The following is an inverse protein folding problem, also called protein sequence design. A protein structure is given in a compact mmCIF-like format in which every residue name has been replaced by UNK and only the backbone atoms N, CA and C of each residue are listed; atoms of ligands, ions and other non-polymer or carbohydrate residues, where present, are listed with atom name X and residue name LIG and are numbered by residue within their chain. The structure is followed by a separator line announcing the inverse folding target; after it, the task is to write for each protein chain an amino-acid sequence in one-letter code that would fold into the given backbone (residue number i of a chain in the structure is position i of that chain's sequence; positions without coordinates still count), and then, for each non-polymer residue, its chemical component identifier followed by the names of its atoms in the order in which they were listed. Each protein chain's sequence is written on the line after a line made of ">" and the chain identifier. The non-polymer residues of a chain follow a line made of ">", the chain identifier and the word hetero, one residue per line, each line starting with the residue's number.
data_IF_423660550687
#
_entry.id   IF_423660550687
#
_cell.length_a   1.000
_cell.length_b   1.000
_cell.length_c   1.000
_cell.angle_alpha   90.00
_cell.angle_beta   90.00
_cell.angle_gamma   90.00
#
_symmetry.space_group_name_H-M   'P 1'
#
loop_
_entity.id
_entity.type
_entity.pdbx_description
1 polymer ?
#
# COMPACT_ATOMS: atom_id res chain seq x y z
N UNK A 1 3.31 -13.81 -20.65
CA UNK A 1 2.70 -12.97 -19.43
C UNK A 1 1.52 -12.13 -20.05
N UNK A 2 0.39 -12.29 -19.61
CA UNK A 2 -0.54 -11.10 -19.70
C UNK A 2 -0.22 -9.88 -19.37
N UNK A 3 -0.47 -9.04 -19.72
CA UNK A 3 -0.38 -7.74 -19.48
C UNK A 3 -0.87 -7.05 -17.97
N UNK A 4 -2.00 -7.72 -17.55
CA UNK A 4 -2.49 -7.32 -16.19
C UNK A 4 -1.82 -8.35 -15.56
N UNK A 5 -1.22 -9.56 -15.65
CA UNK A 5 -0.91 -10.12 -14.68
C UNK A 5 1.39 -9.49 -14.66
N UNK A 6 1.33 -8.91 -15.52
CA UNK A 6 2.50 -8.23 -15.42
C UNK A 6 2.45 -6.77 -14.54
N UNK A 7 1.22 -6.41 -14.69
CA UNK A 7 0.80 -5.25 -13.29
C UNK A 7 0.78 -5.55 -12.18
N UNK A 8 -0.10 -6.77 -11.80
CA UNK A 8 -0.08 -7.12 -10.66
C UNK A 8 1.21 -7.52 -9.88
N UNK A 9 1.96 -8.05 -10.68
CA UNK A 9 3.18 -9.13 -10.19
C UNK A 9 4.19 -7.33 -9.81
N UNK A 10 3.88 -6.28 -10.83
CA UNK A 10 5.17 -4.81 -10.74
C UNK A 10 4.20 -4.66 -9.49
N UNK A 11 2.82 -4.03 -8.94
CA UNK A 11 2.26 -3.64 -7.81
C UNK A 11 2.33 -4.09 -6.38
N UNK A 12 2.16 -5.45 -5.89
CA UNK A 12 2.90 -6.27 -5.26
C UNK A 12 4.14 -6.29 -4.77
N UNK A 13 4.85 -6.06 -5.79
CA UNK A 13 6.54 -5.86 -5.59
C UNK A 13 6.49 -4.17 -4.80
N UNK A 14 6.19 -3.62 -5.33
CA UNK A 14 6.01 -1.74 -4.43
C UNK A 14 5.13 -2.17 -3.49
N UNK A 15 4.19 -2.97 -3.28
CA UNK A 15 3.58 -2.82 -2.05
C UNK A 15 3.97 -3.26 -0.93
N UNK A 16 4.73 -4.98 -1.09
CA UNK A 16 5.68 -5.70 -0.08
C UNK A 16 7.10 -4.74 -0.07
N UNK A 17 7.90 -3.72 -0.91
CA UNK A 17 8.76 -3.05 -0.25
C UNK A 17 8.35 -1.86 0.31
N UNK A 18 7.48 -1.37 0.10
CA UNK A 18 6.78 -0.02 1.50
C UNK A 18 6.69 -0.72 2.53
N UNK A 19 5.92 -2.11 2.13
CA UNK A 19 5.61 -2.63 3.62
C UNK A 19 6.49 -2.75 4.59
N UNK A 20 7.70 -2.87 4.14
CA UNK A 20 9.14 -3.32 4.84
C UNK A 20 9.27 -1.64 5.73
N UNK A 21 8.95 -0.85 5.84
CA UNK A 21 9.30 0.45 5.53
C UNK A 21 8.35 0.88 6.93
N UNK A 22 8.90 0.52 8.26
CA UNK A 22 8.13 0.86 9.49
C UNK A 22 8.79 2.43 9.88
N UNK A 23 7.66 2.99 10.62
CA UNK A 23 8.25 4.40 11.08
C UNK A 23 9.11 4.15 11.94
N UNK A 24 10.01 4.86 12.49
CA UNK A 24 10.91 5.00 13.54
C UNK A 24 10.31 5.26 14.83
N UNK A 25 9.22 6.14 14.96
CA UNK A 25 8.98 6.37 15.99
C UNK A 25 6.97 6.12 16.25
N UNK A 26 7.01 5.98 17.60
CA UNK A 26 5.17 5.65 17.63
C UNK A 26 5.49 4.16 17.99
N UNK A 27 3.93 3.40 18.27
CA UNK A 27 3.83 2.22 18.31
C UNK A 27 2.81 2.10 17.42
N UNK A 28 3.29 2.30 16.20
CA UNK A 28 2.82 2.10 14.71
C UNK A 28 3.66 0.65 13.97
N UNK A 29 2.34 -0.01 13.53
CA UNK A 29 2.79 -0.99 12.54
C UNK A 29 2.32 -0.96 11.24
N UNK A 30 2.95 -1.63 10.44
CA UNK A 30 2.95 -1.38 9.03
C UNK A 30 1.90 -2.89 8.28
N UNK A 31 0.76 -2.78 7.71
CA UNK A 31 -0.16 -3.63 7.50
C UNK A 31 -0.31 -3.36 5.60
N UNK A 32 -0.33 -4.68 5.03
CA UNK A 32 -0.46 -5.06 3.68
C UNK A 32 -1.75 -5.86 3.53
N UNK A 33 -2.30 -4.52 3.00
CA UNK A 33 -3.95 -5.35 2.50
C UNK A 33 -3.75 -5.19 0.87
N UNK A 34 -3.99 -6.76 0.51
CA UNK A 34 -4.24 -6.93 -0.76
C UNK A 34 -5.60 -8.05 -1.28
N UNK A 35 -6.32 -7.02 -1.95
CA UNK A 35 -7.48 -7.77 -2.45
C UNK A 35 -6.96 -8.28 -4.30
N UNK A 36 -6.73 -9.54 -4.14
CA UNK A 36 -6.30 -9.78 -5.74
C UNK A 36 -7.14 -10.19 -6.59
N UNK A 37 -8.45 -10.46 -6.06
CA UNK A 37 -9.53 -10.57 -6.80
C UNK A 37 -10.03 -9.69 -7.38
N UNK A 38 -9.92 -8.63 -6.73
CA UNK A 38 -10.69 -7.01 -6.98
C UNK A 38 -9.84 -6.12 -7.70
N UNK A 39 -8.50 -6.44 -7.70
CA UNK A 39 -7.01 -5.66 -8.23
C UNK A 39 -7.24 -4.66 -7.52
N UNK A 40 -7.20 -4.49 -5.29
CA UNK A 40 -7.43 -3.75 -5.00
C UNK A 40 -5.65 -3.96 -3.74
N UNK A 41 -4.72 -3.02 -4.10
CA UNK A 41 -3.56 -3.29 -3.12
C UNK A 41 -3.01 -1.94 -2.51
N UNK A 42 -2.95 -1.98 -0.84
CA UNK A 42 -2.61 -0.74 -0.13
C UNK A 42 -1.58 -1.28 1.33
N UNK A 43 -0.96 0.00 1.43
CA UNK A 43 0.16 -0.20 2.35
C UNK A 43 -0.97 0.68 3.67
N UNK A 44 -0.93 0.33 4.67
CA UNK A 44 -1.44 1.32 5.92
C UNK A 44 -0.77 1.33 7.07
N UNK A 45 -0.66 2.45 7.57
CA UNK A 45 0.24 2.59 9.30
C UNK A 45 -1.07 2.54 10.10
N UNK A 46 -0.79 1.55 10.96
CA UNK A 46 -1.77 1.43 12.28
C UNK A 46 -0.76 1.24 13.15
N UNK A 47 -1.40 2.58 14.21
CA UNK A 47 -0.74 2.08 15.47
C UNK A 47 -1.29 3.27 16.37
N UNK A 48 -0.51 3.73 17.51
CA UNK A 48 -0.43 4.68 18.24
C UNK A 48 1.04 5.61 18.43
N UNK A 49 0.79 6.99 18.31
CA UNK A 49 1.81 8.36 18.60
C UNK A 49 1.73 8.50 19.71
N UNK A 50 2.27 8.43 21.11
CA UNK A 50 1.52 8.62 22.69
C UNK A 50 -0.11 8.42 22.28
N UNK A 51 -0.40 9.58 22.75
CA UNK A 51 -2.35 9.68 22.38
C UNK A 51 -2.99 9.77 21.26
N UNK A 52 -1.97 10.20 20.06
CA UNK A 52 -2.74 9.89 18.71
C UNK A 52 -2.78 8.41 18.10
N UNK A 53 -3.60 8.53 17.32
CA UNK A 53 -3.91 7.43 16.58
C UNK A 53 -3.58 7.37 15.22
N UNK A 54 -2.91 6.86 15.00
CA UNK A 54 -2.05 6.49 13.97
C UNK A 54 -2.75 5.55 13.03
N UNK A 55 -4.34 5.90 11.79
CA UNK A 55 -4.77 4.14 10.75
C UNK A 55 -4.85 5.62 9.60
N UNK A 56 -3.74 5.26 8.69
CA UNK A 56 -3.26 6.51 7.66
C UNK A 56 -2.95 5.44 6.31
N UNK A 57 -3.25 5.43 5.01
CA UNK A 57 -2.60 4.94 4.11
C UNK A 57 -1.34 5.61 3.37
N UNK A 58 -0.49 4.74 2.87
CA UNK A 58 1.08 4.85 2.70
C UNK A 58 0.78 5.14 1.13
N UNK A 59 0.53 3.89 0.37
CA UNK A 59 0.18 4.27 -0.95
C UNK A 59 -0.69 2.77 -1.11
N UNK A 60 -1.68 3.23 -2.13
CA UNK A 60 -3.17 2.56 -2.46
C UNK A 60 -2.58 2.80 -3.96
N UNK A 61 -2.88 1.60 -4.33
CA UNK A 61 -3.23 1.08 -5.75
C UNK A 61 -4.13 0.83 -6.38
N UNK A 62 -4.98 0.75 -7.40
CA UNK A 62 -6.10 -0.38 -7.87
C UNK A 62 -5.71 -0.94 -9.49
N UNK A 63 -6.00 -1.44 -9.92
CA UNK A 63 -6.63 -1.73 -11.46
C UNK A 63 -7.33 -1.83 -12.06
N UNK A 64 -8.44 -0.55 -12.45
CA UNK A 64 -9.22 -0.39 -13.48
C UNK A 64 -9.81 -0.17 -14.51
N UNK A 65 -10.26 -1.04 -15.30
CA UNK A 65 -10.46 -1.41 -16.65
C UNK A 65 -9.01 -1.65 -17.54
N UNK A 66 -8.20 -2.57 -17.12
CA UNK A 66 -6.58 -2.67 -17.59
C UNK A 66 -5.97 -1.49 -17.37
N UNK A 67 -5.95 -0.97 -16.71
CA UNK A 67 -4.91 0.40 -16.12
C UNK A 67 -4.93 0.44 -14.82
N UNK A 68 -3.75 1.03 -14.54
CA UNK A 68 -3.02 1.57 -12.88
C UNK A 68 -3.63 2.69 -12.15
N UNK A 69 -4.36 2.85 -11.30
CA UNK A 69 -4.51 3.67 -10.56
C UNK A 69 -4.07 3.89 -9.59
N UNK A 70 -3.31 5.10 -8.93
CA UNK A 70 -2.56 5.68 -7.83
C UNK A 70 -3.79 6.20 -7.27
N UNK A 71 -4.42 5.64 -6.09
CA UNK A 71 -5.62 5.94 -5.34
C UNK A 71 -5.17 7.09 -4.05
N UNK A 72 -3.93 6.74 -3.66
CA UNK A 72 -3.11 7.75 -2.83
C UNK A 72 -1.57 7.33 -2.67
N UNK A 73 -0.78 8.06 -2.43
CA UNK A 73 0.90 8.27 -2.68
C UNK A 73 1.09 8.90 -1.53
N UNK A 74 1.62 8.63 -0.22
CA UNK A 74 1.99 9.38 0.79
C UNK A 74 3.42 9.75 0.47
N UNK A 75 4.16 8.89 -0.12
CA UNK A 75 5.53 9.94 -0.55
C UNK A 75 6.21 10.96 -0.50
N UNK A 76 6.62 11.39 0.07
CA UNK A 76 6.56 13.09 -0.72
C UNK A 76 7.99 13.19 -1.11
N UNK A 77 8.01 13.88 -2.17
CA UNK A 77 9.17 13.87 -2.70
C UNK A 77 10.34 14.61 -1.52
#
# INVERSE_FOLDING_TARGET
>A
MDKLDNYREIIKNIIYEYGTHKPANGQIDVEIVIDAERDHYEVIHVGWDDIRRVCASVVHIDIINDKIWIQYDGCSQ
#
